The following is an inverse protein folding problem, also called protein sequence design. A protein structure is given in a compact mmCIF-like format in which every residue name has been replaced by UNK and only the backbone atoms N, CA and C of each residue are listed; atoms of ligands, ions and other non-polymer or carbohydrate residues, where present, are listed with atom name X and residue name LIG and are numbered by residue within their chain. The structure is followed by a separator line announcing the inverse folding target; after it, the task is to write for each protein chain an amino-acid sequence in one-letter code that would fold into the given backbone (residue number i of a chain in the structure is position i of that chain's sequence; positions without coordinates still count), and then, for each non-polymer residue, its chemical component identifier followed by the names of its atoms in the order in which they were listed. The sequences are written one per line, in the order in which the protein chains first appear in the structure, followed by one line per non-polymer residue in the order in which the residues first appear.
data_IF_361586010021
#
_entry.id   IF_361586010021
#
_cell.length_a   1.000
_cell.length_b   1.000
_cell.length_c   1.000
_cell.angle_alpha   90.00
_cell.angle_beta   90.00
_cell.angle_gamma   90.00
#
_symmetry.space_group_name_H-M   'P 1'
#
loop_
_entity.id
_entity.type
_entity.pdbx_description
1 polymer ?
#
# COMPACT_ATOMS: atom_id res chain seq x y z
N UNK A 1 -6.66 -66.41 -28.19
CA UNK A 1 -8.14 -66.12 -27.77
C UNK A 1 -7.73 -65.03 -27.03
N UNK A 2 -7.66 -64.33 -27.98
CA UNK A 2 -7.52 -62.45 -27.44
C UNK A 2 -8.36 -62.47 -25.71
N UNK A 3 -7.79 -62.00 -25.19
CA UNK A 3 -8.94 -61.47 -24.35
C UNK A 3 -8.32 -59.87 -24.76
N UNK A 4 -9.63 -58.63 -24.98
CA UNK A 4 -9.43 -57.33 -25.60
C UNK A 4 -8.69 -56.41 -23.69
N UNK A 5 -7.24 -56.23 -24.14
CA UNK A 5 -6.94 -55.35 -23.30
C UNK A 5 -7.75 -53.61 -23.10
N UNK A 6 -8.80 -53.71 -23.12
CA UNK A 6 -9.65 -52.50 -23.04
C UNK A 6 -10.67 -52.39 -22.02
N UNK A 7 -9.80 -52.43 -20.48
CA UNK A 7 -10.60 -52.19 -19.75
C UNK A 7 -10.05 -50.99 -18.35
N UNK A 8 -9.25 -49.82 -18.83
CA UNK A 8 -9.28 -48.98 -18.06
C UNK A 8 -10.15 -47.85 -18.97
N UNK A 9 -11.27 -47.42 -18.50
CA UNK A 9 -12.22 -46.94 -18.79
C UNK A 9 -11.57 -45.11 -17.58
N UNK A 10 -10.94 -44.18 -19.01
CA UNK A 10 -10.65 -43.23 -18.36
C UNK A 10 -11.66 -42.54 -17.61
N UNK A 11 -11.24 -41.97 -16.48
CA UNK A 11 -12.15 -41.16 -15.78
C UNK A 11 -12.39 -40.33 -16.45
N UNK A 12 -13.90 -39.59 -16.14
CA UNK A 12 -14.25 -38.59 -17.45
C UNK A 12 -13.42 -37.19 -16.65
N UNK A 13 -12.77 -36.48 -18.00
CA UNK A 13 -12.05 -35.71 -17.69
C UNK A 13 -13.47 -34.31 -17.89
N UNK A 14 -13.40 -33.94 -16.18
CA UNK A 14 -14.53 -32.85 -16.35
C UNK A 14 -14.60 -31.97 -17.64
N UNK A 15 -16.33 -31.97 -18.45
CA UNK A 15 -15.99 -31.17 -19.56
C UNK A 15 -15.66 -29.28 -19.21
N UNK A 16 -15.40 -28.58 -19.94
CA UNK A 16 -15.37 -27.26 -19.83
C UNK A 16 -16.73 -26.99 -19.30
N UNK A 17 -16.61 -26.39 -18.70
CA UNK A 17 -17.87 -25.43 -17.91
C UNK A 17 -18.44 -24.90 -19.04
N UNK A 18 -19.55 -24.91 -19.23
CA UNK A 18 -20.45 -23.83 -20.47
C UNK A 18 -19.81 -21.99 -19.79
N UNK A 19 -19.93 -21.71 -20.72
CA UNK A 19 -19.61 -20.15 -20.58
C UNK A 19 -20.71 -19.45 -19.48
N UNK A 20 -21.57 -19.63 -19.32
CA UNK A 20 -22.68 -19.47 -18.51
C UNK A 20 -22.65 -19.94 -16.90
N UNK A 21 -22.05 -21.26 -16.80
CA UNK A 21 -21.60 -21.88 -15.92
C UNK A 21 -20.92 -20.92 -15.18
N UNK A 22 -19.51 -21.29 -16.23
CA UNK A 22 -18.31 -19.92 -15.61
C UNK A 22 -18.52 -18.62 -15.60
N UNK A 23 -19.84 -17.84 -15.29
CA UNK A 23 -19.83 -16.57 -15.54
C UNK A 23 -20.75 -16.72 -13.80
N UNK A 24 -21.82 -17.51 -13.77
CA UNK A 24 -22.17 -18.17 -12.30
C UNK A 24 -21.06 -18.32 -11.70
N UNK A 25 -20.45 -18.68 -11.58
CA UNK A 25 -19.30 -19.16 -10.59
C UNK A 25 -18.36 -17.74 -10.44
N UNK A 26 -18.24 -16.88 -11.34
CA UNK A 26 -17.47 -15.98 -11.28
C UNK A 26 -18.71 -14.93 -10.42
N UNK A 27 -19.69 -15.04 -10.34
CA UNK A 27 -20.79 -13.80 -9.68
C UNK A 27 -20.67 -14.14 -8.19
N UNK A 28 -21.12 -15.50 -8.35
CA UNK A 28 -21.01 -16.56 -6.87
C UNK A 28 -19.52 -15.76 -5.76
N UNK A 29 -18.65 -15.96 -6.30
CA UNK A 29 -17.66 -15.63 -6.27
C UNK A 29 -16.90 -13.92 -5.54
N UNK A 30 -17.71 -13.19 -6.58
CA UNK A 30 -17.86 -11.56 -6.20
C UNK A 30 -18.68 -11.40 -4.97
N UNK A 31 -19.93 -11.99 -5.16
CA UNK A 31 -20.95 -11.79 -3.71
C UNK A 31 -19.91 -12.50 -2.19
N UNK A 32 -19.44 -13.35 -3.38
CA UNK A 32 -18.91 -13.69 -1.45
C UNK A 32 -17.21 -12.78 -0.96
N UNK A 33 -16.39 -12.08 -2.00
CA UNK A 33 -15.41 -11.23 -2.32
C UNK A 33 -16.25 -10.05 -1.10
N UNK A 34 -17.15 -9.49 -1.66
CA UNK A 34 -18.53 -8.07 -1.30
C UNK A 34 -18.79 -8.43 0.12
N UNK A 35 -18.91 -9.49 0.35
CA UNK A 35 -19.08 -9.85 1.98
C UNK A 35 -17.78 -10.03 2.75
N UNK A 36 -16.98 -10.34 2.14
CA UNK A 36 -15.36 -10.51 2.75
C UNK A 36 -15.47 -8.65 3.30
N UNK A 37 -15.32 -8.15 1.92
CA UNK A 37 -14.81 -6.92 2.12
C UNK A 37 -15.95 -6.29 3.28
N UNK A 38 -17.36 -6.17 3.16
CA UNK A 38 -17.85 -5.69 4.34
C UNK A 38 -17.91 -5.94 5.49
N UNK A 39 -17.55 -7.30 5.58
CA UNK A 39 -17.51 -8.04 7.20
C UNK A 39 -15.85 -7.16 7.93
N UNK A 40 -15.11 -6.52 6.71
CA UNK A 40 -13.73 -6.28 7.29
C UNK A 40 -13.54 -4.92 7.41
N UNK A 41 -14.67 -4.13 6.71
CA UNK A 41 -14.87 -2.44 6.54
C UNK A 41 -15.38 -2.42 7.98
N UNK A 42 -16.72 -3.57 8.32
CA UNK A 42 -17.53 -3.53 9.73
C UNK A 42 -16.13 -3.55 11.31
N UNK A 43 -15.00 -3.91 10.81
CA UNK A 43 -14.53 -4.47 11.65
C UNK A 43 -13.48 -3.00 12.34
N UNK A 44 -13.05 -2.73 11.09
CA UNK A 44 -12.48 -1.66 10.64
C UNK A 44 -13.24 -0.18 11.53
N UNK A 45 -14.40 -0.03 11.36
CA UNK A 45 -15.48 0.85 11.82
C UNK A 45 -15.25 0.94 12.99
N UNK A 46 -15.60 -0.56 13.72
CA UNK A 46 -15.70 -0.66 14.99
C UNK A 46 -14.28 -0.26 15.61
N UNK A 47 -13.31 -0.92 14.92
CA UNK A 47 -11.57 -0.30 15.59
C UNK A 47 -11.63 1.24 15.87
N UNK A 48 -12.21 1.88 15.09
CA UNK A 48 -11.90 3.28 14.65
C UNK A 48 -13.25 3.74 16.04
N UNK A 49 -14.11 3.07 16.09
CA UNK A 49 -15.22 3.81 17.26
C UNK A 49 -14.65 3.55 18.85
N UNK A 50 -13.95 2.09 18.59
CA UNK A 50 -13.26 1.48 19.53
C UNK A 50 -12.13 2.58 21.10
N UNK A 51 -11.57 4.04 20.09
CA UNK A 51 -10.05 4.61 20.70
C UNK A 51 -9.52 3.64 21.51
N UNK A 52 -9.44 1.76 21.42
CA UNK A 52 -8.59 1.05 21.99
C UNK A 52 -7.13 1.90 21.53
N UNK A 53 -6.89 2.24 20.32
CA UNK A 53 -5.46 2.88 20.25
C UNK A 53 -5.29 4.61 20.91
N UNK A 54 -6.13 4.69 21.89
CA UNK A 54 -5.53 5.83 22.69
C UNK A 54 -5.43 7.27 21.50
N UNK A 55 -3.99 7.75 21.84
CA UNK A 55 -3.71 9.06 20.87
C UNK A 55 -2.38 8.52 19.76
N UNK A 56 -2.85 7.26 19.89
CA UNK A 56 -1.71 6.63 19.02
C UNK A 56 -2.09 6.75 17.70
N UNK A 57 -0.66 6.80 16.37
CA UNK A 57 -1.29 7.15 15.20
C UNK A 57 -2.32 6.38 14.51
N UNK A 58 -3.12 7.00 14.14
CA UNK A 58 -4.21 5.90 12.85
C UNK A 58 -3.24 5.41 12.13
N UNK A 59 -2.31 6.17 11.05
CA UNK A 59 -1.38 5.22 10.30
C UNK A 59 -0.08 4.54 10.59
N UNK A 60 0.10 3.77 10.29
CA UNK A 60 0.90 2.29 11.06
C UNK A 60 1.49 0.94 9.72
N UNK A 61 2.20 2.11 9.56
CA UNK A 61 3.31 1.64 8.26
C UNK A 61 3.41 0.14 8.14
N UNK A 62 4.08 -0.67 9.55
CA UNK A 62 4.54 -1.09 9.98
C UNK A 62 4.03 -3.17 9.67
N UNK A 63 2.47 -2.15 9.93
CA UNK A 63 0.83 -3.32 10.08
C UNK A 63 0.66 -3.42 8.78
N UNK A 64 0.83 -2.57 7.63
CA UNK A 64 0.39 -2.38 6.59
C UNK A 64 1.70 -3.46 5.49
N UNK A 65 2.83 -3.01 5.86
CA UNK A 65 3.80 -3.91 5.32
C UNK A 65 3.88 -5.39 5.84
N UNK A 66 3.67 -6.23 6.94
CA UNK A 66 3.58 -7.40 7.40
C UNK A 66 1.73 -8.00 6.82
N UNK A 67 0.88 -7.01 6.81
CA UNK A 67 -0.56 -7.56 5.70
C UNK A 67 0.22 -8.10 4.36
N UNK A 68 0.69 -7.02 3.59
CA UNK A 68 1.29 -7.37 2.14
C UNK A 68 2.39 -8.17 2.04
N UNK A 69 3.47 -8.38 2.73
CA UNK A 69 4.41 -9.33 2.77
C UNK A 69 3.83 -10.66 3.05
N UNK A 70 2.71 -10.70 4.14
CA UNK A 70 2.29 -12.02 4.60
C UNK A 70 1.45 -12.56 3.20
N UNK A 71 0.81 -11.65 2.81
CA UNK A 71 -0.21 -12.17 1.30
C UNK A 71 0.72 -12.19 0.25
N UNK A 72 1.75 -11.43 -0.13
CA UNK A 72 2.40 -12.16 -1.06
C UNK A 72 3.37 -13.53 -0.68
N UNK A 73 3.68 -13.88 0.14
CA UNK A 73 4.32 -14.69 0.79
C UNK A 73 3.33 -16.31 0.44
N UNK A 74 1.78 -15.88 0.60
CA UNK A 74 0.89 -17.02 0.37
C UNK A 74 0.11 -17.47 -0.98
N UNK A 75 1.11 -16.36 -1.83
CA UNK A 75 0.27 -15.68 -3.39
C UNK A 75 0.99 -16.84 -4.33
N UNK A 76 -0.19 -17.56 -5.14
CA UNK A 76 -0.46 -18.56 -5.68
C UNK A 76 -1.06 -18.24 -6.92
N UNK A 77 -1.23 -18.79 -8.25
CA UNK A 77 -2.24 -19.03 -8.97
C UNK A 77 -2.11 -17.64 -10.42
N UNK A 78 -2.99 -17.59 -11.28
CA UNK A 78 -2.27 -16.38 -12.57
C UNK A 78 -2.72 -14.70 -12.34
N UNK A 79 -3.14 -14.43 -10.74
CA UNK A 79 -2.96 -13.16 -10.55
C UNK A 79 -1.88 -12.42 -10.61
N UNK A 80 -1.35 -11.74 -11.05
CA UNK A 80 0.15 -10.72 -11.09
C UNK A 80 -0.15 -10.33 -9.11
N UNK A 81 1.18 -10.47 -9.18
CA UNK A 81 2.00 -9.88 -7.41
C UNK A 81 1.49 -8.07 -7.74
N UNK A 82 1.55 -7.29 -8.18
CA UNK A 82 1.35 -6.20 -8.45
C UNK A 82 -0.05 -5.23 -8.60
N UNK A 83 -0.88 -6.86 -8.72
CA UNK A 83 -2.50 -5.96 -8.52
C UNK A 83 -2.61 -6.50 -7.77
N UNK A 84 -2.41 -7.60 -6.87
CA UNK A 84 -2.38 -8.14 -5.72
C UNK A 84 -2.04 -6.84 -4.72
N UNK A 85 -0.64 -6.22 -4.44
CA UNK A 85 -0.58 -5.00 -3.73
C UNK A 85 -1.32 -3.83 -4.04
N UNK A 86 -2.12 -3.78 -5.26
CA UNK A 86 -2.44 -2.86 -5.78
C UNK A 86 -4.30 -2.72 -5.05
N UNK A 87 -5.00 -3.57 -5.36
CA UNK A 87 -5.87 -4.34 -4.32
C UNK A 87 -6.12 -3.93 -3.28
N UNK A 88 -4.89 -4.24 -2.30
CA UNK A 88 -4.79 -4.54 -0.77
C UNK A 88 -3.93 -3.15 -0.19
N UNK A 89 -3.25 -2.52 -1.50
CA UNK A 89 -3.23 -1.30 -0.86
C UNK A 89 -4.82 0.26 -1.01
N UNK A 90 -5.59 0.13 -1.64
CA UNK A 90 -7.19 0.63 -1.71
C UNK A 90 -8.12 0.11 -0.50
N UNK A 91 -8.01 -1.27 -0.48
CA UNK A 91 -8.73 -1.63 0.72
C UNK A 91 -7.89 -1.30 2.26
N UNK A 92 -6.81 -0.63 2.34
CA UNK A 92 -6.02 -0.11 3.80
C UNK A 92 -6.27 1.20 3.73
N UNK A 93 -6.07 1.74 2.45
CA UNK A 93 -6.45 3.44 2.75
C UNK A 93 -7.94 3.22 2.91
N UNK A 94 -8.52 2.41 2.40
CA UNK A 94 -10.07 3.10 2.95
C UNK A 94 -10.52 2.97 4.01
N UNK A 95 -9.54 1.47 5.31
CA UNK A 95 -9.80 1.61 6.38
C UNK A 95 -8.88 2.91 7.36
N UNK A 96 -7.95 3.12 6.38
CA UNK A 96 -7.61 4.38 7.09
C UNK A 96 -7.93 5.70 7.28
N UNK A 97 -9.48 5.98 5.84
CA UNK A 97 -10.37 7.25 6.04
C UNK A 97 -11.17 6.92 7.21
N UNK A 98 -11.72 6.00 7.19
CA UNK A 98 -12.79 5.73 8.49
C UNK A 98 -12.05 6.05 9.63
N UNK A 99 -10.97 5.81 9.99
CA UNK A 99 -10.37 6.04 11.16
C UNK A 99 -10.00 7.38 11.60
N UNK A 100 -10.26 8.38 10.64
CA UNK A 100 -10.26 9.86 10.92
C UNK A 100 -9.76 10.63 9.04
N UNK A 101 -9.27 11.50 9.78
CA UNK A 101 -9.20 12.88 9.11
C UNK A 101 -7.47 12.13 8.09
N UNK A 102 -7.26 11.27 7.52
CA UNK A 102 -6.08 11.18 6.91
C UNK A 102 -5.59 12.37 5.60
N UNK A 103 -4.29 12.53 5.33
CA UNK A 103 -4.31 13.19 4.32
C UNK A 103 -2.99 13.35 3.93
N UNK A 104 -2.60 13.56 2.53
CA UNK A 104 -1.32 13.59 2.30
C UNK A 104 -0.69 15.08 1.77
N UNK A 105 0.59 15.21 1.60
CA UNK A 105 1.17 16.85 0.96
C UNK A 105 1.99 15.81 0.05
N UNK A 106 2.20 16.87 -0.95
CA UNK A 106 3.37 16.85 -1.81
C UNK A 106 3.49 17.45 -2.46
N UNK A 107 4.86 17.78 -3.38
CA UNK A 107 5.25 19.21 -3.95
C UNK A 107 4.55 18.89 -5.11
N UNK A 108 4.26 20.04 -6.05
CA UNK A 108 4.12 20.03 -7.36
C UNK A 108 2.94 19.81 -7.73
N UNK A 109 2.79 19.20 -8.42
CA UNK A 109 1.54 19.15 -9.50
C UNK A 109 0.79 17.70 -9.47
N UNK A 110 -0.69 17.67 -9.37
CA UNK A 110 -1.04 16.29 -8.97
C UNK A 110 -0.89 14.94 -10.08
N UNK A 111 -0.14 15.51 -11.79
CA UNK A 111 0.45 14.70 -12.51
C UNK A 111 1.93 14.06 -12.32
N UNK A 112 2.58 14.81 -10.84
CA UNK A 112 4.22 14.16 -10.90
C UNK A 112 4.04 12.95 -10.33
N UNK A 113 5.53 12.95 -10.41
CA UNK A 113 5.54 11.06 -9.91
C UNK A 113 4.98 10.83 -8.77
N UNK A 114 5.85 11.93 -7.80
CA UNK A 114 5.31 11.56 -6.38
C UNK A 114 3.83 11.62 -5.79
N UNK A 115 3.44 12.21 -6.23
CA UNK A 115 1.27 12.03 -6.55
C UNK A 115 0.91 10.72 -6.99
N UNK A 116 1.72 10.22 -8.14
CA UNK A 116 1.17 9.00 -8.42
C UNK A 116 1.71 8.16 -7.76
N UNK A 117 2.62 7.98 -7.41
CA UNK A 117 3.01 7.21 -6.31
C UNK A 117 2.17 6.87 -5.19
N UNK A 118 1.72 8.22 -4.64
CA UNK A 118 1.15 8.36 -2.90
C UNK A 118 -0.42 7.98 -3.78
N UNK A 119 -0.78 8.21 -4.82
CA UNK A 119 -1.67 7.41 -4.89
C UNK A 119 -1.91 6.08 -5.41
N UNK A 120 -0.67 5.35 -5.50
CA UNK A 120 -0.55 4.08 -5.71
C UNK A 120 -0.93 3.27 -3.92
N UNK A 121 -0.06 4.30 -3.27
CA UNK A 121 -0.06 3.82 -1.67
C UNK A 121 -1.52 4.20 -0.61
N UNK A 122 -1.52 5.26 -0.85
CA UNK A 122 -2.34 5.91 -0.27
C UNK A 122 -4.16 5.63 -0.72
N UNK A 123 -4.46 5.64 -2.45
CA UNK A 123 -5.69 5.21 -2.88
C UNK A 123 -5.70 6.69 -2.95
N UNK A 124 -6.75 6.03 -3.98
CA UNK A 124 -7.22 7.28 -5.41
C UNK A 124 -8.51 8.53 -4.54
N UNK A 125 -9.17 8.31 -3.43
CA UNK A 125 -9.31 9.09 -2.97
C UNK A 125 -9.04 10.01 -1.26
N UNK A 126 -8.11 9.27 -0.83
CA UNK A 126 -7.42 9.99 0.24
C UNK A 126 -6.77 11.35 0.10
N UNK A 127 -7.47 12.60 0.17
CA UNK A 127 -7.20 13.88 0.35
C UNK A 127 -5.83 14.05 -0.31
N UNK A 128 -5.40 14.82 -1.10
CA UNK A 128 -4.31 15.38 -1.31
C UNK A 128 -4.32 17.01 -1.68
N UNK A 129 -3.07 17.23 -0.95
CA UNK A 129 -2.46 18.94 -0.80
C UNK A 129 -1.13 19.03 -1.41
N UNK A 130 -1.55 19.69 -2.99
CA UNK A 130 -0.39 20.12 -3.90
C UNK A 130 -0.06 21.26 -3.06
N UNK A 131 1.49 21.48 -2.67
CA UNK A 131 1.84 22.37 -2.04
C UNK A 131 3.41 23.05 -2.82
N UNK A 132 3.36 24.46 -3.05
CA UNK A 132 4.71 24.67 -3.90
C UNK A 132 5.94 24.22 -3.95
N UNK A 133 6.17 24.23 -2.25
CA UNK A 133 7.70 23.41 -1.89
C UNK A 133 7.75 22.89 -0.13
N UNK A 134 8.98 21.86 -1.03
CA UNK A 134 9.62 21.04 0.23
C UNK A 134 8.88 21.07 1.48
N UNK A 135 9.50 22.29 1.65
CA UNK A 135 9.62 23.08 3.34
C UNK A 135 7.89 23.52 3.82
N UNK A 136 7.13 23.55 2.73
CA UNK A 136 5.84 23.73 2.84
C UNK A 136 4.92 23.01 2.74
N UNK A 137 5.39 21.42 2.29
CA UNK A 137 5.14 19.93 2.45
C UNK A 137 5.38 19.53 3.94
N UNK A 138 6.48 19.81 4.24
CA UNK A 138 7.36 19.48 5.69
C UNK A 138 6.51 19.84 7.01
N UNK A 139 6.18 21.05 6.69
CA UNK A 139 5.70 22.04 7.77
C UNK A 139 4.32 21.32 7.58
N UNK A 140 3.93 21.17 6.42
CA UNK A 140 2.13 20.60 7.05
C UNK A 140 1.85 19.55 7.43
N UNK A 141 2.77 18.33 7.66
CA UNK A 141 3.16 17.46 8.14
C UNK A 141 3.57 17.49 9.74
N UNK A 142 4.56 18.50 9.87
CA UNK A 142 4.74 18.87 11.35
C UNK A 142 3.86 19.63 12.00
N UNK A 143 3.31 20.40 11.19
CA UNK A 143 1.54 21.04 12.12
C UNK A 143 0.41 20.27 12.08
N UNK A 144 0.62 18.92 11.86
CA UNK A 144 -0.56 18.35 11.51
C UNK A 144 -1.74 18.87 10.55
N UNK A 145 -1.51 19.51 9.62
CA UNK A 145 -2.30 20.27 8.31
C UNK A 145 -2.66 19.24 7.50
N UNK A 146 -1.38 17.93 7.60
CA UNK A 146 -1.48 16.92 6.55
C UNK A 146 -0.87 15.38 7.15
N UNK A 147 -1.13 14.47 7.18
CA UNK A 147 -0.97 13.14 7.95
C UNK A 147 0.57 12.39 7.19
N UNK A 148 0.61 12.87 5.99
CA UNK A 148 2.44 12.22 5.71
C UNK A 148 2.47 13.17 4.44
N UNK A 149 3.67 13.16 4.47
CA UNK A 149 4.48 13.94 3.08
C UNK A 149 4.99 12.84 2.44
N UNK A 150 4.92 12.88 0.93
CA UNK A 150 5.44 12.34 -0.43
C UNK A 150 6.52 12.86 -0.49
N UNK A 151 7.47 12.74 -0.82
CA UNK A 151 9.14 13.31 -1.27
C UNK A 151 9.82 12.48 -1.98
N UNK A 152 10.59 13.20 -3.42
CA UNK A 152 10.84 11.85 -4.50
C UNK A 152 12.09 10.96 -3.59
N UNK A 153 12.30 10.17 -3.77
CA UNK A 153 13.90 9.61 -3.79
C UNK A 153 14.95 10.09 -3.97
N UNK A 154 16.08 10.28 -2.92
CA UNK A 154 17.36 11.21 -2.85
C UNK A 154 18.05 10.65 -4.46
N UNK A 155 18.71 11.66 -5.01
CA UNK A 155 19.73 11.66 -5.91
C UNK A 155 20.71 12.39 -5.53
N UNK A 156 21.91 10.88 -6.25
CA UNK A 156 23.11 11.78 -6.36
C UNK A 156 23.55 13.10 -7.03
N UNK A 157 24.60 13.80 -6.33
CA UNK A 157 24.74 15.35 -7.20
C UNK A 157 23.26 16.24 -6.62
N UNK A 158 22.23 15.80 -6.03
CA UNK A 158 21.40 17.03 -5.80
C UNK A 158 21.95 18.17 -5.01
N UNK A 159 21.24 19.14 -5.31
CA UNK A 159 21.71 20.59 -5.01
C UNK A 159 21.05 20.00 -3.32
N UNK A 160 22.14 21.05 -2.21
CA UNK A 160 21.44 20.78 -0.93
C UNK A 160 20.36 21.69 -1.09
N UNK A 161 19.62 22.47 -1.82
CA UNK A 161 18.68 23.44 -1.38
C UNK A 161 17.47 22.71 -1.86
N UNK A 162 18.01 21.69 -2.66
CA UNK A 162 16.55 20.55 -3.00
C UNK A 162 16.67 19.40 -2.22
N UNK A 163 17.54 19.33 -1.53
CA UNK A 163 17.75 18.03 -0.64
C UNK A 163 16.80 18.14 0.56
N UNK A 164 15.89 17.37 0.41
CA UNK A 164 14.59 17.61 1.37
C UNK A 164 14.94 17.02 2.96
N UNK A 165 15.50 16.26 2.92
CA UNK A 165 16.42 14.98 4.08
C UNK A 165 17.31 16.44 4.60
N UNK A 166 17.62 17.01 4.28
CA UNK A 166 18.57 17.77 4.90
C UNK A 166 17.36 19.16 5.36
N UNK A 167 16.36 19.43 4.99
CA UNK A 167 15.13 20.54 5.71
C UNK A 167 14.52 19.81 6.96
N UNK A 168 14.86 18.01 7.08
CA UNK A 168 13.86 17.40 7.81
C UNK A 168 13.89 18.21 9.58
N UNK A 169 13.25 18.11 10.18
CA UNK A 169 13.00 18.20 11.33
C UNK A 169 13.49 16.83 11.80
N UNK A 170 14.48 16.36 12.45
CA UNK A 170 14.23 14.87 12.73
C UNK A 170 14.64 15.22 14.57
N UNK A 171 14.39 14.40 15.37
CA UNK A 171 13.39 12.87 15.05
C UNK A 171 11.87 13.00 15.02
N UNK A 172 11.98 14.19 14.89
CA UNK A 172 9.94 14.23 14.68
C UNK A 172 9.32 13.82 13.45
N UNK A 173 10.12 14.23 12.60
CA UNK A 173 9.87 13.56 11.48
C UNK A 173 10.23 12.43 10.95
N UNK A 174 10.44 11.30 10.70
CA UNK A 174 10.92 10.28 10.00
C UNK A 174 10.30 9.96 8.66
N UNK A 175 11.04 9.00 7.97
CA UNK A 175 10.66 8.47 7.12
C UNK A 175 10.12 6.84 7.05
N UNK A 176 8.81 6.78 7.24
CA UNK A 176 8.08 5.40 7.76
C UNK A 176 7.77 4.60 6.60
N UNK A 177 7.50 5.22 5.28
CA UNK A 177 7.79 4.00 4.01
C UNK A 177 8.33 4.37 3.03
N UNK A 178 8.67 3.44 1.98
CA UNK A 178 9.14 3.43 0.82
C UNK A 178 8.15 3.10 -0.12
N UNK A 179 8.23 3.65 -1.74
CA UNK A 179 7.23 3.40 -2.56
C UNK A 179 7.91 3.66 -3.84
N UNK A 180 7.73 2.60 -4.80
CA UNK A 180 6.31 1.63 -4.33
C UNK A 180 6.35 0.57 -3.75
N UNK A 181 5.49 0.01 -2.59
CA UNK A 181 5.89 -0.92 -1.48
C UNK A 181 6.27 -2.43 -2.69
N UNK A 182 6.17 -2.84 -3.58
CA UNK A 182 6.78 -3.56 -4.04
C UNK A 182 7.22 -3.37 -5.52
N UNK A 183 8.54 -2.71 -5.68
CA UNK A 183 9.36 -2.22 -7.02
C UNK A 183 9.09 -4.01 -8.05
N UNK A 184 9.30 -3.52 -9.40
CA UNK A 184 9.05 -4.27 -10.42
C UNK A 184 10.05 -5.25 -10.25
N UNK A 185 10.15 -6.28 -11.21
CA UNK A 185 10.63 -7.57 -11.17
C UNK A 185 12.36 -7.38 -11.46
N UNK A 186 12.75 -6.29 -11.38
CA UNK A 186 14.15 -5.78 -11.54
C UNK A 186 14.58 -5.30 -9.93
N UNK A 187 14.10 -5.20 -8.97
CA UNK A 187 14.26 -4.78 -7.51
C UNK A 187 14.72 -3.34 -7.45
N UNK A 188 13.52 -2.71 -8.24
CA UNK A 188 14.14 -1.19 -8.40
C UNK A 188 14.03 -0.21 -6.71
N UNK A 189 15.30 0.24 -6.78
CA UNK A 189 15.33 1.17 -5.75
C UNK A 189 13.67 2.26 -5.21
N UNK A 190 13.26 2.62 -4.07
CA UNK A 190 12.57 3.39 -3.87
C UNK A 190 12.48 4.62 -4.90
N UNK A 191 11.42 5.22 -5.17
CA UNK A 191 11.06 5.98 -6.23
C UNK A 191 10.71 7.73 -5.30
N UNK A 192 10.13 6.61 -3.95
CA UNK A 192 9.55 7.98 -3.08
C UNK A 192 9.56 7.61 -1.68
N UNK A 193 9.34 8.39 -1.00
CA UNK A 193 9.65 8.23 0.31
C UNK A 193 8.27 8.91 0.96
N UNK A 194 7.13 8.23 2.05
CA UNK A 194 6.67 8.84 3.22
C UNK A 194 7.37 9.21 4.41
N UNK A 195 7.07 10.61 4.76
CA UNK A 195 7.63 11.11 5.42
C UNK A 195 6.31 11.29 6.86
N UNK A 196 6.82 11.16 8.33
CA UNK A 196 5.13 10.85 9.04
C UNK A 196 5.99 11.51 10.41
N UNK A 197 4.65 12.39 11.23
CA UNK A 197 5.25 12.28 12.51
C UNK A 197 5.15 11.26 13.49
N UNK A 198 6.10 10.06 12.98
CA UNK A 198 5.78 8.75 13.89
C UNK A 198 6.73 8.06 13.93
N UNK A 199 7.44 6.89 14.40
CA UNK A 199 8.35 6.30 14.94
C UNK A 199 8.02 5.32 14.31
N UNK A 200 8.85 5.23 13.52
CA UNK A 200 9.00 3.24 12.31
C UNK A 200 8.86 2.24 13.67
N UNK A 201 7.91 1.36 13.62
CA UNK A 201 7.81 0.32 13.98
C UNK A 201 8.40 -1.09 13.46
N UNK A 202 9.14 -2.01 13.68
CA UNK A 202 9.77 -2.72 12.86
C UNK A 202 8.56 -3.28 12.17
N UNK A 203 9.25 -3.73 11.27
CA UNK A 203 8.26 -4.86 9.94
C UNK A 203 8.56 -6.30 9.77
N UNK A 204 9.92 -6.21 9.56
CA UNK A 204 10.85 -7.61 9.62
C UNK A 204 11.79 -7.82 8.35
N UNK A 205 11.50 -6.74 7.37
CA UNK A 205 12.28 -6.52 6.15
C UNK A 205 12.56 -5.15 6.05
N UNK A 206 13.14 -4.47 6.91
CA UNK A 206 13.11 -2.80 7.42
C UNK A 206 14.61 -2.42 6.66
N UNK A 207 14.53 -1.24 5.81
CA UNK A 207 15.17 -0.58 5.55
C UNK A 207 15.60 0.27 6.18
N UNK A 208 16.76 0.88 6.94
CA UNK A 208 17.17 2.12 7.91
C UNK A 208 17.76 2.69 6.79
N UNK A 209 17.44 4.31 6.79
CA UNK A 209 18.17 5.01 5.94
C UNK A 209 19.09 5.92 7.37
N UNK A 210 20.20 6.60 7.08
CA UNK A 210 20.92 7.33 7.88
C UNK A 210 21.48 8.59 7.11
N UNK A 211 21.07 9.96 7.94
CA UNK A 211 21.27 11.07 7.70
C UNK A 211 22.82 11.53 8.23
N UNK A 212 23.98 11.55 7.15
CA UNK A 212 25.00 12.13 7.74
C UNK A 212 25.00 13.41 7.56
N UNK A 213 25.31 14.34 8.77
CA UNK A 213 25.89 15.81 9.06
C UNK A 213 26.87 16.38 8.86
N UNK A 214 27.73 17.00 8.33
CA UNK A 214 28.95 17.12 8.28
C UNK A 214 29.69 18.15 9.69
#
# INVERSE_FOLDING_TARGET
MDLPLDALAAAPVAAPLDLAAMRAEIDRIDDALHDLLMRRAGISATMAASRVKGTAATFRPAREATILRRLLGRHAGPLPREVLVRLWRDIIASSLAQQGAFAMAVQGAADSKPAHLARGHFGLLTPMKLLPTTSRVLAAVAGGEASVAILPAPQDGEPGEAAWWMQMEAPRLQVVAALPFLAGRDGAEPQAFAIAPTAPEPSGQDRTLLRLEP
#
